data_IF_138768495018
#
_entry.id   IF_138768495018
#
_cell.length_a   1.000
_cell.length_b   1.000
_cell.length_c   1.000
_cell.angle_alpha   90.00
_cell.angle_beta   90.00
_cell.angle_gamma   90.00
#
_symmetry.space_group_name_H-M   'P 1'
#
loop_
_entity.id
_entity.type
_entity.pdbx_description
1 polymer ?
#
# COMPACT_ATOMS: atom_id res chain seq x y z
N UNK A 1 15.50 -8.99 -10.35
CA UNK A 1 15.61 -10.35 -9.05
C UNK A 1 14.25 -10.86 -9.45
N UNK A 2 14.43 -12.47 -9.46
CA UNK A 2 12.98 -12.99 -9.21
C UNK A 2 11.92 -12.38 -8.04
N UNK A 3 10.61 -12.51 -8.16
CA UNK A 3 9.44 -11.95 -7.51
C UNK A 3 9.41 -13.26 -6.02
N UNK A 4 10.14 -12.81 -5.30
CA UNK A 4 10.09 -13.79 -3.92
C UNK A 4 9.02 -13.51 -3.17
N UNK A 5 7.70 -14.60 -3.54
CA UNK A 5 6.60 -14.18 -3.02
C UNK A 5 6.17 -14.32 -1.60
N UNK A 6 6.95 -15.17 -1.13
CA UNK A 6 6.88 -14.98 0.50
C UNK A 6 7.63 -14.05 1.57
N UNK A 7 9.12 -13.60 0.72
CA UNK A 7 9.08 -12.65 1.58
C UNK A 7 8.44 -11.38 1.24
N UNK A 8 7.78 -10.78 0.02
CA UNK A 8 6.97 -9.99 -0.13
C UNK A 8 5.58 -9.78 0.92
N UNK A 9 4.85 -10.96 0.77
CA UNK A 9 4.00 -11.45 2.04
C UNK A 9 4.60 -11.10 3.61
N UNK A 10 5.91 -11.49 3.73
CA UNK A 10 6.10 -11.03 4.73
C UNK A 10 6.41 -9.68 4.77
N UNK A 11 7.22 -8.77 4.08
CA UNK A 11 7.63 -7.51 4.02
C UNK A 11 6.04 -6.94 4.05
N UNK A 12 4.96 -6.94 3.12
CA UNK A 12 3.56 -6.26 3.27
C UNK A 12 2.76 -6.41 5.15
N UNK A 13 2.83 -7.72 6.08
CA UNK A 13 2.90 -7.60 7.03
C UNK A 13 2.73 -6.75 8.07
N UNK A 14 4.52 -7.09 7.95
CA UNK A 14 5.41 -6.02 8.87
C UNK A 14 4.72 -5.03 8.38
N UNK A 15 4.57 -4.11 7.32
CA UNK A 15 4.42 -3.26 6.76
C UNK A 15 2.91 -2.58 7.38
N UNK A 16 1.75 -3.52 7.18
CA UNK A 16 0.16 -3.18 7.44
C UNK A 16 0.54 -3.11 9.56
N UNK A 17 1.37 -4.02 9.68
CA UNK A 17 1.56 -4.25 11.69
C UNK A 17 2.05 -2.83 12.07
N UNK A 18 2.85 -2.59 11.74
CA UNK A 18 3.73 -1.00 11.74
C UNK A 18 2.46 0.36 11.90
N UNK A 19 1.74 0.36 10.26
CA UNK A 19 1.05 0.70 10.33
C UNK A 19 -0.64 1.19 11.24
N UNK A 20 -0.58 0.05 11.57
CA UNK A 20 -1.69 -0.15 12.38
C UNK A 20 -1.50 0.39 14.04
N UNK A 21 -0.22 -0.08 14.58
CA UNK A 21 0.61 0.21 15.48
C UNK A 21 0.95 1.97 15.28
N UNK A 22 1.02 2.63 14.47
CA UNK A 22 0.52 3.93 14.13
C UNK A 22 -0.09 4.72 14.56
N UNK A 23 -1.69 4.43 13.75
CA UNK A 23 -2.64 4.91 13.96
C UNK A 23 -3.38 4.49 15.69
N UNK A 24 -3.15 3.16 16.15
CA UNK A 24 -3.35 3.09 17.31
C UNK A 24 -2.76 3.95 18.57
N UNK A 25 -1.23 4.58 17.89
CA UNK A 25 -0.77 5.13 19.04
C UNK A 25 -0.96 6.62 18.56
N UNK A 26 -1.31 7.22 17.39
CA UNK A 26 -1.92 8.21 16.85
C UNK A 26 -0.36 9.34 16.87
N UNK A 27 0.72 8.36 16.41
CA UNK A 27 1.64 9.23 16.11
C UNK A 27 2.49 8.98 14.72
N UNK A 28 3.68 10.10 14.17
CA UNK A 28 4.19 9.48 13.33
C UNK A 28 5.46 8.42 12.94
N UNK A 29 5.44 8.04 12.04
CA UNK A 29 6.68 7.13 11.57
C UNK A 29 8.09 8.15 12.37
N UNK A 30 8.73 6.68 12.87
CA UNK A 30 10.20 6.39 12.95
C UNK A 30 10.86 6.42 11.42
N UNK A 31 12.10 6.62 11.47
CA UNK A 31 13.31 6.50 10.58
C UNK A 31 12.47 4.59 9.62
N UNK A 32 12.92 4.29 10.76
CA UNK A 32 13.21 2.63 10.71
C UNK A 32 11.70 2.11 10.31
N UNK A 33 10.37 3.11 11.33
CA UNK A 33 9.54 2.14 10.88
C UNK A 33 8.93 2.70 9.56
N UNK A 34 9.45 3.71 8.89
CA UNK A 34 9.19 4.41 7.69
C UNK A 34 9.89 3.81 6.85
N UNK A 35 11.08 3.01 6.64
CA UNK A 35 11.48 1.85 6.38
C UNK A 35 10.87 0.58 6.21
N UNK A 36 10.44 0.31 6.92
CA UNK A 36 9.57 -0.98 7.42
C UNK A 36 8.23 -0.72 6.11
N UNK A 37 7.73 0.81 6.42
CA UNK A 37 6.26 0.84 5.27
C UNK A 37 6.71 1.21 4.13
N UNK A 38 8.01 1.24 3.38
CA UNK A 38 8.49 1.97 2.52
C UNK A 38 8.90 -0.07 1.67
N UNK A 39 8.45 -1.02 2.41
CA UNK A 39 9.47 -2.55 1.76
C UNK A 39 7.82 -3.32 1.17
N UNK A 40 6.56 -2.50 1.55
CA UNK A 40 5.15 -2.86 1.14
C UNK A 40 5.03 -2.44 -0.04
N UNK A 41 4.84 -3.30 -1.18
CA UNK A 41 4.96 -3.78 -2.29
C UNK A 41 3.18 -3.57 -2.86
N UNK A 42 2.32 -4.16 -2.33
CA UNK A 42 0.90 -4.49 -2.71
C UNK A 42 0.39 -6.19 -2.70
N UNK A 43 -0.55 -5.91 -3.28
CA UNK A 43 -1.02 -8.07 -3.28
C UNK A 43 -1.21 -8.43 -4.37
N UNK A 44 -1.03 -7.47 -5.44
CA UNK A 44 -1.24 -7.98 -6.85
C UNK A 44 -0.27 -9.14 -8.09
N UNK A 45 0.68 -9.21 -7.10
CA UNK A 45 1.83 -10.24 -7.33
C UNK A 45 1.18 -11.95 -6.41
N UNK A 46 0.41 -11.58 -5.25
CA UNK A 46 0.07 -12.62 -4.49
C UNK A 46 -1.60 -12.66 -4.19
N UNK A 47 -1.80 -13.98 -5.19
CA UNK A 47 -2.85 -14.56 -5.02
C UNK A 47 -3.39 -15.14 -4.36
N UNK A 48 -2.53 -15.86 -3.25
CA UNK A 48 -2.64 -16.41 -2.40
C UNK A 48 -3.41 -15.73 -1.19
N UNK A 49 -3.80 -14.28 -0.94
CA UNK A 49 -4.56 -13.77 -0.60
C UNK A 49 -6.11 -14.07 -0.99
N UNK A 50 -6.23 -14.48 -1.63
CA UNK A 50 -8.04 -14.88 -2.93
C UNK A 50 -8.23 -16.13 -2.21
N UNK A 51 -7.27 -16.80 -1.43
CA UNK A 51 -7.64 -17.88 -0.96
C UNK A 51 -8.17 -18.06 0.62
N UNK A 52 -9.16 -19.37 1.35
CA UNK A 52 -9.47 -19.20 2.51
C UNK A 52 -8.25 -19.23 3.18
N UNK A 53 -8.45 -18.61 4.51
CA UNK A 53 -7.07 -18.65 5.49
C UNK A 53 -7.80 -18.28 6.70
N UNK A 54 -9.30 -18.83 7.14
CA UNK A 54 -10.23 -18.44 8.54
C UNK A 54 -9.44 -19.66 8.90
N UNK A 55 -9.35 -20.79 9.28
CA UNK A 55 -8.64 -21.97 10.04
C UNK A 55 -7.56 -22.67 9.63
N UNK A 56 -6.90 -23.42 10.26
CA UNK A 56 -6.07 -24.35 10.02
C UNK A 56 -6.45 -24.92 8.52
N UNK A 57 -7.65 -25.50 8.82
CA UNK A 57 -8.21 -26.83 7.88
C UNK A 57 -7.92 -26.67 7.00
N UNK A 58 -8.46 -25.19 6.66
CA UNK A 58 -8.50 -24.58 5.33
C UNK A 58 -6.91 -24.78 4.22
N UNK A 59 -5.96 -25.12 4.99
CA UNK A 59 -4.73 -25.75 4.26
C UNK A 59 -4.81 -26.77 2.99
N UNK A 60 -6.05 -27.48 3.50
CA UNK A 60 -6.32 -28.99 2.58
C UNK A 60 -6.38 -27.95 0.98
N UNK A 61 -7.13 -26.88 1.03
CA UNK A 61 -7.64 -26.24 0.05
C UNK A 61 -6.57 -25.86 -1.20
N UNK A 62 -5.68 -25.54 -0.48
CA UNK A 62 -4.26 -24.93 -0.55
C UNK A 62 -3.97 -25.73 -1.76
N UNK A 63 -3.04 -25.16 -3.19
CA UNK A 63 -2.04 -26.12 -3.80
C UNK A 63 -0.53 -26.10 -3.00
N UNK A 64 -0.18 -27.29 -3.10
CA UNK A 64 1.10 -27.94 -2.90
C UNK A 64 2.21 -27.04 -2.92
N UNK A 65 2.02 -25.84 -4.28
CA UNK A 65 3.12 -24.87 -4.10
C UNK A 65 3.02 -23.41 -3.63
N UNK A 66 1.69 -23.36 -2.95
CA UNK A 66 1.76 -22.43 -2.15
C UNK A 66 1.62 -22.67 -0.77
N UNK A 67 1.33 -23.83 -0.30
CA UNK A 67 1.10 -24.14 1.17
C UNK A 67 2.19 -23.25 1.74
N UNK A 68 3.43 -23.25 1.66
CA UNK A 68 4.17 -21.98 2.40
C UNK A 68 3.71 -20.66 2.89
N UNK A 69 2.58 -20.17 1.90
CA UNK A 69 2.31 -19.34 2.01
C UNK A 69 1.11 -19.28 2.97
N UNK A 70 0.52 -19.96 2.97
CA UNK A 70 -0.82 -20.14 4.26
C UNK A 70 -0.42 -19.65 5.45
N UNK A 71 -0.03 -20.06 6.04
CA UNK A 71 0.52 -19.50 7.52
C UNK A 71 1.06 -17.89 7.38
N UNK A 72 1.51 -17.38 6.86
CA UNK A 72 1.47 -16.03 6.91
C UNK A 72 0.56 -15.82 5.87
N UNK A 73 -0.77 -16.21 5.50
CA UNK A 73 -1.92 -15.39 5.25
C UNK A 73 -2.70 -15.68 6.23
N UNK A 74 -2.82 -16.34 6.99
CA UNK A 74 -3.69 -16.65 8.41
C UNK A 74 -2.67 -15.43 8.98
N UNK A 75 -1.92 -15.11 9.30
CA UNK A 75 -1.02 -14.39 9.91
C UNK A 75 -1.82 -13.09 9.77
N UNK A 76 -1.98 -12.70 8.34
CA UNK A 76 -2.18 -10.99 7.79
C UNK A 76 -3.67 -11.15 7.91
N UNK A 77 -4.60 -12.32 7.89
CA UNK A 77 -6.13 -12.07 8.31
C UNK A 77 -6.26 -11.96 9.65
N UNK A 78 -5.76 -12.85 10.96
CA UNK A 78 -5.77 -12.23 12.23
C UNK A 78 -5.16 -10.83 12.40
N UNK A 79 -4.10 -10.61 11.99
CA UNK A 79 -3.55 -9.03 12.26
C UNK A 79 -4.60 -8.09 11.81
N UNK A 80 -5.80 -7.88 10.59
CA UNK A 80 -6.46 -7.17 10.09
C UNK A 80 -7.81 -7.87 11.12
N UNK A 81 -8.19 -8.70 11.69
CA UNK A 81 -9.19 -9.16 12.23
C UNK A 81 -9.08 -8.37 13.88
N UNK A 82 -7.78 -8.38 14.62
CA UNK A 82 -7.60 -7.99 15.92
C UNK A 82 -7.09 -6.41 15.49
N UNK A 83 -7.28 -5.86 14.53
CA UNK A 83 -7.38 -4.14 14.17
C UNK A 83 -8.53 -3.62 13.74
N UNK A 84 -9.66 -4.47 13.52
CA UNK A 84 -10.70 -4.41 13.09
C UNK A 84 -11.64 -3.97 14.14
N UNK A 85 -12.67 -3.11 14.47
CA UNK A 85 -13.75 -2.78 15.27
C UNK A 85 -14.63 -4.20 15.12
N UNK A 86 -15.18 -4.32 14.49
CA UNK A 86 -15.92 -5.60 14.04
C UNK A 86 -15.75 -6.09 12.97
N UNK A 87 -16.49 -7.37 12.65
CA UNK A 87 -16.57 -8.66 11.24
C UNK A 87 -16.89 -7.14 10.33
N UNK A 88 -17.76 -6.78 10.21
CA UNK A 88 -17.67 -5.66 9.16
C UNK A 88 -17.18 -5.12 8.48
N UNK A 89 -16.11 -4.11 9.32
CA UNK A 89 -14.98 -3.51 9.28
C UNK A 89 -14.05 -4.42 8.51
N UNK A 90 -13.88 -5.91 9.46
CA UNK A 90 -12.67 -6.63 9.01
C UNK A 90 -12.78 -7.12 7.56
N UNK A 91 -14.25 -7.32 7.35
CA UNK A 91 -14.80 -7.83 5.93
C UNK A 91 -14.15 -6.35 4.91
N UNK A 92 -14.51 -5.44 5.25
CA UNK A 92 -14.36 -3.97 4.33
C UNK A 92 -12.55 -4.28 3.96
N UNK A 93 -11.87 -4.11 4.89
CA UNK A 93 -10.27 -4.86 4.86
C UNK A 93 -10.22 -5.35 3.79
N UNK A 94 -10.49 -6.85 3.96
CA UNK A 94 -10.33 -7.99 3.61
C UNK A 94 -11.05 -7.82 2.08
N UNK A 95 -12.07 -7.41 1.99
CA UNK A 95 -12.78 -7.33 0.06
C UNK A 95 -11.74 -6.07 -0.40
N UNK A 96 -11.63 -5.14 0.10
CA UNK A 96 -10.14 -4.22 -0.40
C UNK A 96 -9.02 -4.57 -1.21
N UNK A 97 -8.51 -5.76 0.06
CA UNK A 97 -7.27 -6.37 -0.04
C UNK A 97 -7.28 -7.64 -1.33
N UNK A 98 -8.60 -8.09 -1.82
CA UNK A 98 -9.05 -9.23 -2.47
C UNK A 98 -9.02 -8.21 -3.96
N UNK A 99 -9.67 -6.84 -3.88
CA UNK A 99 -10.10 -6.08 -5.16
C UNK A 99 -8.48 -5.54 -5.49
N UNK A 100 -7.55 -5.09 -4.78
CA UNK A 100 -6.14 -4.97 -5.14
C UNK A 100 -5.53 -6.02 -5.82
N UNK A 101 -5.34 -7.36 -5.45
CA UNK A 101 -4.75 -8.62 -6.19
C UNK A 101 -4.80 -8.61 -7.98
N UNK A 102 -6.15 -7.61 -8.33
CA UNK A 102 -6.58 -7.89 -10.00
C UNK A 102 -6.10 -6.42 -10.23
N UNK A 103 -5.91 -5.47 -9.84
CA UNK A 103 -5.78 -4.33 -10.29
C UNK A 103 -4.20 -3.53 -9.81
N UNK A 104 -3.61 -4.06 -8.96
CA UNK A 104 -2.52 -3.78 -8.30
C UNK A 104 -1.24 -3.86 -9.03
N UNK A 105 -1.40 -2.94 -10.04
CA UNK A 105 -0.08 -3.17 -11.28
C UNK A 105 1.09 -2.29 -10.62
N UNK A 106 1.93 -2.59 -10.17
CA UNK A 106 3.03 -1.25 -10.00
C UNK A 106 3.98 -0.76 -11.19
N UNK A 107 3.89 0.35 -11.27
CA UNK A 107 4.73 1.34 -12.19
C UNK A 107 6.01 1.50 -11.30
N UNK A 108 7.16 0.64 -12.45
CA UNK A 108 8.69 0.96 -11.83
C UNK A 108 9.53 2.38 -11.52
N UNK A 109 9.83 2.25 -10.59
CA UNK A 109 10.68 3.54 -9.77
C UNK A 109 11.45 4.15 -10.64
N UNK A 110 12.08 3.28 -11.88
CA UNK A 110 13.07 3.50 -13.07
C UNK A 110 12.15 4.51 -13.58
N UNK A 111 10.89 4.07 -14.15
CA UNK A 111 9.40 4.73 -15.40
C UNK A 111 9.42 6.01 -14.34
N UNK A 112 9.22 6.08 -13.42
CA UNK A 112 8.84 7.56 -12.50
C UNK A 112 9.63 8.60 -12.18
N UNK A 113 10.81 7.83 -11.79
CA UNK A 113 12.03 8.72 -11.96
C UNK A 113 12.65 9.64 -13.20
N UNK A 114 12.14 8.64 -14.51
CA UNK A 114 12.64 8.83 -15.68
C UNK A 114 12.18 10.03 -16.47
N UNK A 115 10.33 9.79 -15.69
CA UNK A 115 9.57 11.21 -15.94
C UNK A 115 9.83 12.00 -15.46
N UNK A 116 10.20 12.53 -14.23
CA UNK A 116 9.95 13.26 -13.12
C UNK A 116 11.73 14.02 -13.65
N UNK A 117 13.02 12.53 -14.14
CA UNK A 117 14.00 13.51 -14.15
C UNK A 117 14.02 14.36 -15.77
N UNK A 118 13.27 14.07 -16.74
CA UNK A 118 12.59 14.74 -18.12
C UNK A 118 12.00 15.90 -17.83
N UNK A 119 11.14 16.27 -16.97
CA UNK A 119 10.15 17.37 -16.89
C UNK A 119 10.85 18.23 -15.73
N UNK A 120 12.08 17.65 -15.19
CA UNK A 120 13.27 18.56 -14.65
C UNK A 120 14.55 19.01 -15.57
N UNK A 121 14.23 18.49 -16.20
CA UNK A 121 15.70 19.32 -17.47
C UNK A 121 15.14 19.88 -18.21
N UNK A 122 13.65 19.75 -18.08
CA UNK A 122 13.12 20.60 -19.00
C UNK A 122 12.06 22.13 -18.46
N UNK A 123 12.85 22.09 -17.27
CA UNK A 123 12.31 23.28 -16.20
C UNK A 123 10.94 23.30 -15.93
N UNK A 124 10.38 22.18 -16.38
CA UNK A 124 9.19 21.98 -15.64
C UNK A 124 8.48 21.43 -14.14
N UNK A 125 8.79 22.58 -13.34
CA UNK A 125 8.46 22.59 -12.03
C UNK A 125 7.13 22.24 -11.32
N UNK A 126 5.72 21.35 -11.12
CA UNK A 126 4.71 21.64 -10.80
C UNK A 126 5.09 21.97 -9.35
N UNK A 127 4.15 22.82 -9.15
CA UNK A 127 3.88 23.42 -7.60
C UNK A 127 2.55 23.07 -7.19
N UNK A 128 1.87 22.43 -7.81
CA UNK A 128 0.55 21.22 -7.40
C UNK A 128 0.55 20.32 -8.52
N UNK A 129 0.35 19.00 -7.49
CA UNK A 129 0.57 17.28 -8.14
C UNK A 129 -0.95 16.60 -7.82
N UNK A 130 -1.68 16.31 -8.77
CA UNK A 130 -2.57 15.39 -8.36
C UNK A 130 -1.95 13.73 -8.80
N UNK A 131 -2.35 12.76 -7.91
CA UNK A 131 -1.72 11.54 -8.13
C UNK A 131 -3.16 10.27 -7.78
N UNK A 132 -3.45 10.36 -9.05
CA UNK A 132 -5.14 9.28 -8.63
C UNK A 132 -5.16 7.99 -7.93
N UNK A 133 -4.25 7.20 -8.33
CA UNK A 133 -3.61 6.18 -7.96
C UNK A 133 -2.43 5.79 -7.04
N UNK A 134 -2.27 6.84 -6.04
CA UNK A 134 -1.20 6.30 -5.28
C UNK A 134 -0.09 5.43 -4.81
N UNK A 135 -0.86 4.12 -4.94
CA UNK A 135 -0.11 3.38 -4.70
C UNK A 135 0.98 3.26 -2.68
N UNK A 136 2.10 3.32 -2.50
CA UNK A 136 2.48 3.85 -2.08
C UNK A 136 3.48 5.22 -1.84
N UNK A 137 2.99 5.59 -3.18
CA UNK A 137 3.30 6.97 -3.58
C UNK A 137 4.71 7.39 -4.46
N UNK A 138 5.14 6.36 -4.94
CA UNK A 138 6.42 6.09 -6.04
C UNK A 138 6.29 7.43 -6.77
N UNK A 139 5.21 7.80 -7.41
CA UNK A 139 5.28 9.10 -8.13
C UNK A 139 5.30 10.30 -7.51
N UNK A 140 5.09 10.49 -6.65
CA UNK A 140 4.94 11.58 -5.38
C UNK A 140 6.56 11.28 -4.85
N UNK A 141 6.93 10.99 -4.55
CA UNK A 141 8.94 10.37 -4.43
C UNK A 141 9.48 11.06 -5.58
N UNK A 142 9.22 10.83 -6.37
CA UNK A 142 10.13 11.14 -7.77
C UNK A 142 9.69 12.16 -8.20
N UNK A 143 8.44 12.64 -8.01
CA UNK A 143 8.23 14.39 -8.44
C UNK A 143 8.83 15.39 -7.22
N UNK A 144 8.42 14.93 -5.69
CA UNK A 144 8.74 16.10 -4.63
C UNK A 144 10.31 15.90 -4.54
N UNK A 145 11.41 14.96 -5.17
CA UNK A 145 12.46 15.29 -5.74
C UNK A 145 13.21 16.17 -6.15
N UNK A 146 12.58 17.10 -7.56
CA UNK A 146 12.94 17.94 -8.09
C UNK A 146 11.75 19.58 -7.57
N UNK A 147 10.95 19.18 -6.65
CA UNK A 147 9.83 19.83 -6.67
C UNK A 147 9.13 19.48 -5.16
N UNK A 148 10.37 19.98 -3.97
CA UNK A 148 10.69 19.78 -2.75
C UNK A 148 9.15 20.49 -1.89
N UNK A 149 8.80 21.03 -2.42
CA UNK A 149 7.67 22.12 -1.81
C UNK A 149 6.26 22.35 -2.73
N UNK A 150 6.20 21.01 -3.73
CA UNK A 150 4.63 21.33 -4.34
C UNK A 150 3.52 20.38 -3.57
N UNK A 151 2.78 20.90 -3.16
CA UNK A 151 1.10 20.85 -2.63
C UNK A 151 0.85 19.55 -3.39
N UNK A 152 0.88 18.37 -2.87
CA UNK A 152 0.35 17.02 -3.56
C UNK A 152 -0.99 16.75 -2.90
N UNK A 153 -1.42 16.05 -3.45
CA UNK A 153 -2.78 15.86 -3.37
C UNK A 153 -2.58 13.97 -4.18
N UNK A 154 -3.20 12.91 -3.35
CA UNK A 154 -3.14 11.41 -3.49
C UNK A 154 -4.11 11.05 -3.13
N UNK A 155 -4.79 9.54 -4.37
CA UNK A 155 -5.74 8.96 -3.58
C UNK A 155 -5.02 7.81 -3.90
N UNK A 156 -5.70 6.70 -2.99
CA UNK A 156 -5.47 5.52 -2.72
C UNK A 156 -6.93 4.64 -2.24
N UNK A 157 -7.46 4.00 -2.93
CA UNK A 157 -8.96 3.32 -2.88
C UNK A 157 -8.34 1.72 -2.07
N UNK A 158 -7.06 1.19 -2.12
CA UNK A 158 -6.95 -0.08 -1.29
C UNK A 158 -7.06 0.77 -0.03
N UNK A 159 -7.46 0.06 1.21
CA UNK A 159 -7.51 0.62 2.18
C UNK A 159 -6.69 0.74 2.70
N UNK A 160 -5.51 -0.51 3.06
CA UNK A 160 -4.38 -0.58 3.57
C UNK A 160 -3.48 -0.11 3.19
N UNK A 161 -3.15 -0.19 1.43
CA UNK A 161 -2.06 0.76 0.92
C UNK A 161 -2.41 1.99 1.09
N UNK A 162 -3.89 2.54 1.66
CA UNK A 162 -4.33 3.93 1.45
C UNK A 162 -3.87 4.30 2.87
N UNK A 163 -3.70 3.58 4.14
CA UNK A 163 -3.06 3.81 5.56
C UNK A 163 -1.62 3.66 5.63
N UNK A 164 -0.68 2.98 4.81
CA UNK A 164 0.43 3.08 4.83
C UNK A 164 0.98 4.13 3.87
N UNK A 165 0.35 4.84 3.33
CA UNK A 165 0.49 6.18 2.28
C UNK A 165 0.62 7.00 3.24
N UNK A 166 -0.27 7.25 4.08
CA UNK A 166 -0.85 8.38 4.64
C UNK A 166 0.38 8.56 5.56
N UNK A 167 0.80 7.16 6.22
CA UNK A 167 1.62 7.47 7.16
C UNK A 167 3.27 7.49 6.50
N UNK A 168 3.05 7.27 5.25
CA UNK A 168 4.60 7.66 4.17
C UNK A 168 4.66 9.10 4.22
N UNK A 169 3.63 9.68 3.99
CA UNK A 169 3.63 11.37 3.47
C UNK A 169 2.40 11.88 4.52
N UNK A 170 2.56 12.03 5.67
CA UNK A 170 1.73 12.81 7.19
C UNK A 170 1.72 14.54 6.72
N UNK A 171 2.72 14.99 6.00
CA UNK A 171 2.88 16.47 5.96
C UNK A 171 1.56 16.68 4.60
N UNK A 172 1.31 15.43 3.75
CA UNK A 172 0.25 15.62 2.33
C UNK A 172 -1.21 15.52 2.22
N UNK A 173 -1.32 15.39 0.97
CA UNK A 173 -2.66 15.40 1.23
C UNK A 173 -3.09 13.95 0.87
N UNK A 174 -3.34 13.27 1.14
CA UNK A 174 -3.54 11.86 1.17
C UNK A 174 -4.82 11.06 1.61
N UNK A 175 -5.75 10.89 0.61
CA UNK A 175 -6.83 10.50 0.76
C UNK A 175 -7.40 8.92 0.30
N UNK A 176 -7.36 8.06 1.62
CA UNK A 176 -7.75 6.52 0.88
C UNK A 176 -9.56 6.31 0.99
N UNK A 177 -9.21 6.55 -1.01
CA UNK A 177 -11.17 6.84 -1.88
C UNK A 177 -10.29 6.83 -3.01
N UNK A 178 -11.60 6.32 -3.55
CA UNK A 178 -11.37 5.67 -5.58
C UNK A 178 -11.25 7.80 -5.35
N UNK A 179 -10.70 8.08 -6.44
CA UNK A 179 -10.45 9.06 -7.46
C UNK A 179 -12.21 10.19 -7.73
N UNK A 180 -12.79 9.43 -8.09
CA UNK A 180 -13.94 9.81 -8.31
C UNK A 180 -15.12 10.58 -7.46
N UNK A 181 -14.08 10.85 -6.15
CA UNK A 181 -14.46 11.15 -5.16
C UNK A 181 -14.16 12.83 -4.74
N UNK A 182 -13.21 12.99 -5.62
CA UNK A 182 -12.85 14.43 -5.73
C UNK A 182 -13.20 15.61 -5.59
N UNK A 183 -13.22 16.18 -4.44
CA UNK A 183 -14.30 17.79 -4.00
C UNK A 183 -13.37 19.08 -4.37
N UNK A 184 -13.90 19.69 -5.25
CA UNK A 184 -13.85 21.28 -5.44
C UNK A 184 -13.52 22.03 -4.11
N UNK A 185 -12.99 23.28 -4.50
CA UNK A 185 -11.79 23.25 -5.58
C UNK A 185 -10.36 22.93 -4.84
N UNK A 186 -9.82 22.78 -5.69
CA UNK A 186 -8.25 22.91 -5.38
C UNK A 186 -7.46 23.72 -5.65
#
# INVERSE_FOLDING_TARGET
>A
MAFNRKQKLRDNIEAIRTAFILDRENRTATTEERAILQRYCGFGGLKCILNPAKELTDAVRWAKSDLELFAPTVELHRLIRENSKDETEYKRFVDSLKASVLTAFYTPKEITDTIADVLADYSVRPARMLEPSAGVGVFVDSMLRHSPNADVMAFEKDLLTGTILRHLYPDQKMRTCGFEKIERPF
#
